data_IF_394342186350
#
_entry.id   IF_394342186350
#
_cell.length_a   1.000
_cell.length_b   1.000
_cell.length_c   1.000
_cell.angle_alpha   90.00
_cell.angle_beta   90.00
_cell.angle_gamma   90.00
#
_symmetry.space_group_name_H-M   'P 1'
#
loop_
_entity.id
_entity.type
_entity.pdbx_description
1 polymer ?
#
# COMPACT_ATOMS: atom_id res chain seq x y z
N UNK A 1 21.19 -2.95 4.76
CA UNK A 1 19.70 -2.75 4.64
C UNK A 1 20.34 -2.52 6.72
N UNK A 2 19.29 -1.71 6.80
CA UNK A 2 19.30 -1.57 8.68
C UNK A 2 18.29 -2.21 9.41
N UNK A 3 18.67 -2.16 10.64
CA UNK A 3 18.12 -3.89 11.22
C UNK A 3 16.47 -4.23 11.18
N UNK A 4 16.11 -2.55 11.24
CA UNK A 4 14.42 -2.36 11.34
C UNK A 4 13.76 -3.14 10.08
N UNK A 5 14.56 -3.06 8.88
CA UNK A 5 14.00 -3.35 7.10
C UNK A 5 14.46 -5.16 7.25
N UNK A 6 15.60 -5.61 7.95
CA UNK A 6 15.00 -6.78 7.98
C UNK A 6 14.48 -7.03 8.78
N UNK A 7 13.98 -7.20 10.29
CA UNK A 7 13.01 -7.23 11.20
C UNK A 7 11.67 -7.43 10.52
N UNK A 8 11.30 -5.81 9.82
CA UNK A 8 10.44 -5.85 8.69
C UNK A 8 10.14 -6.91 7.65
N UNK A 9 11.06 -7.13 6.98
CA UNK A 9 10.90 -8.04 5.83
C UNK A 9 10.51 -10.01 6.44
N UNK A 10 11.43 -9.97 7.56
CA UNK A 10 11.03 -11.39 8.29
C UNK A 10 9.31 -11.44 8.90
N UNK A 11 9.43 -10.20 9.30
CA UNK A 11 7.74 -10.36 9.89
C UNK A 11 6.59 -10.67 8.38
N UNK A 12 7.59 -9.86 7.33
CA UNK A 12 5.97 -10.04 6.32
C UNK A 12 5.98 -11.68 5.84
N UNK A 13 7.33 -12.14 5.30
CA UNK A 13 7.57 -13.47 5.01
C UNK A 13 7.04 -14.24 6.54
N UNK A 14 6.79 -14.06 7.53
CA UNK A 14 6.32 -15.04 8.84
C UNK A 14 4.73 -14.92 8.32
N UNK A 15 4.08 -13.49 8.53
CA UNK A 15 2.33 -13.41 8.07
C UNK A 15 2.37 -14.29 6.98
N UNK A 16 2.67 -14.40 5.51
CA UNK A 16 2.69 -14.86 4.11
C UNK A 16 2.89 -16.23 4.67
N UNK A 17 3.79 -16.59 5.43
CA UNK A 17 3.73 -18.31 5.94
C UNK A 17 2.26 -18.72 6.52
N UNK A 18 1.82 -18.08 7.54
CA UNK A 18 0.47 -18.04 8.20
C UNK A 18 -0.47 -17.85 7.52
N UNK A 19 -0.54 -17.64 6.06
CA UNK A 19 -1.46 -17.47 5.28
C UNK A 19 -2.06 -16.02 5.29
N UNK A 20 -1.85 -15.21 5.54
CA UNK A 20 -1.92 -13.76 5.34
C UNK A 20 -1.55 -12.83 4.83
N UNK A 21 -1.91 -13.11 3.43
CA UNK A 21 -1.15 -12.77 2.02
C UNK A 21 -2.00 -11.42 1.77
N UNK A 22 -3.50 -11.43 1.24
CA UNK A 22 -3.96 -10.25 1.43
C UNK A 22 -5.02 -10.15 2.16
N UNK A 23 -5.36 -8.69 2.36
CA UNK A 23 -6.35 -8.46 3.28
C UNK A 23 -7.76 -8.60 3.01
N UNK A 24 -7.92 -8.23 1.73
CA UNK A 24 -9.35 -8.33 0.59
C UNK A 24 -9.92 -9.22 0.06
N UNK A 25 -8.88 -10.37 -0.20
CA UNK A 25 -8.88 -11.35 -0.75
C UNK A 25 -8.77 -12.78 0.11
N UNK A 26 -10.53 -13.75 0.01
CA UNK A 26 -10.02 -15.02 0.86
C UNK A 26 -9.02 -15.93 0.19
N UNK A 27 -8.21 -16.61 1.51
CA UNK A 27 -7.33 -17.08 1.26
C UNK A 27 -7.54 -18.38 -0.06
N UNK A 28 -8.62 -18.87 -0.21
CA UNK A 28 -8.74 -20.02 -1.30
C UNK A 28 -8.86 -19.60 -2.50
N UNK A 29 -8.61 -17.90 -2.68
CA UNK A 29 -8.09 -17.76 -4.16
C UNK A 29 -7.34 -16.60 -4.33
N UNK A 30 -6.27 -17.21 -3.57
CA UNK A 30 -4.63 -16.82 -3.47
C UNK A 30 -4.06 -17.50 -4.42
N UNK A 31 -3.21 -16.94 -5.94
CA UNK A 31 -2.61 -17.19 -6.62
C UNK A 31 -1.01 -17.64 -5.43
N UNK A 32 -0.38 -18.47 -5.71
CA UNK A 32 0.74 -18.61 -5.53
C UNK A 32 1.27 -17.32 -5.82
N UNK A 33 2.80 -16.96 -4.54
CA UNK A 33 3.47 -15.99 -4.77
C UNK A 33 4.45 -16.08 -5.80
N UNK A 34 4.90 -15.50 -6.83
CA UNK A 34 6.12 -16.14 -7.09
C UNK A 34 6.80 -14.89 -7.82
N UNK A 35 8.43 -14.60 -7.41
CA UNK A 35 9.18 -13.66 -7.09
C UNK A 35 9.60 -12.78 -8.77
N UNK A 36 9.63 -11.50 -8.63
CA UNK A 36 9.95 -10.51 -9.78
C UNK A 36 11.32 -11.25 -10.41
N UNK A 37 11.19 -11.43 -12.09
CA UNK A 37 12.88 -11.76 -12.24
C UNK A 37 13.54 -10.54 -12.12
N UNK A 38 14.65 -10.83 -11.87
CA UNK A 38 15.39 -9.35 -11.59
C UNK A 38 15.65 -8.11 -12.82
N UNK A 39 15.21 -8.76 -13.89
CA UNK A 39 15.02 -7.76 -14.99
C UNK A 39 13.53 -6.61 -15.12
N UNK A 40 12.69 -7.15 -14.69
CA UNK A 40 11.07 -6.53 -14.09
C UNK A 40 11.75 -5.24 -12.62
N UNK A 41 12.24 -5.86 -12.01
CA UNK A 41 13.08 -4.23 -11.13
C UNK A 41 14.20 -3.34 -11.53
N UNK A 42 15.09 -3.94 -12.58
CA UNK A 42 15.73 -3.28 -13.21
C UNK A 42 15.01 -2.38 -14.23
N UNK A 43 14.24 -2.87 -14.73
CA UNK A 43 12.97 -2.01 -15.96
C UNK A 43 12.73 -0.56 -14.40
N UNK A 44 11.83 -1.03 -13.72
CA UNK A 44 11.33 -0.47 -12.74
C UNK A 44 12.26 0.86 -12.58
N UNK A 45 13.54 -0.10 -12.15
CA UNK A 45 14.57 1.25 -11.63
C UNK A 45 14.74 2.28 -12.42
N UNK A 46 14.82 1.62 -13.83
CA UNK A 46 15.83 2.29 -14.64
C UNK A 46 14.16 3.20 -15.34
N UNK A 47 12.88 2.97 -15.52
CA UNK A 47 11.75 4.24 -15.59
C UNK A 47 11.60 5.26 -14.28
N UNK A 48 11.82 4.66 -13.35
CA UNK A 48 11.74 5.31 -12.24
C UNK A 48 13.05 6.48 -12.13
N UNK A 49 13.77 6.36 -13.05
CA UNK A 49 15.17 6.96 -12.80
C UNK A 49 16.29 6.70 -11.58
N UNK A 50 15.73 5.89 -10.68
CA UNK A 50 16.36 5.73 -9.32
C UNK A 50 15.62 4.11 -8.53
N UNK A 51 16.66 3.89 -7.64
CA UNK A 51 16.61 2.73 -7.18
C UNK A 51 15.55 2.53 -6.35
N UNK A 52 14.51 1.25 -6.65
CA UNK A 52 13.55 0.94 -5.24
C UNK A 52 14.15 1.19 -3.98
N UNK A 53 13.52 1.16 -2.70
CA UNK A 53 13.77 1.24 -1.77
C UNK A 53 14.47 -0.15 -1.48
N UNK A 54 14.91 -0.37 -0.81
CA UNK A 54 16.03 -1.76 -0.28
C UNK A 54 14.80 -2.84 0.34
N UNK A 55 13.78 -2.90 1.31
CA UNK A 55 13.16 -3.67 1.36
C UNK A 55 11.97 -4.04 0.37
N UNK A 56 11.33 -2.99 -0.44
CA UNK A 56 10.69 -3.32 -1.46
C UNK A 56 11.41 -3.98 -2.73
N UNK A 57 12.51 -3.73 -3.00
CA UNK A 57 13.33 -4.31 -3.73
C UNK A 57 13.49 -5.82 -3.52
N UNK A 58 13.42 -6.44 -2.29
CA UNK A 58 13.74 -7.37 -1.58
C UNK A 58 12.29 -8.37 -1.72
N UNK A 59 11.28 -7.36 -1.62
CA UNK A 59 10.27 -7.94 -1.47
C UNK A 59 9.86 -8.69 -2.64
N UNK A 60 9.79 -7.74 -3.54
CA UNK A 60 9.75 -8.35 -5.49
C UNK A 60 10.88 -9.49 -5.41
N UNK A 61 11.71 -9.26 -5.27
CA UNK A 61 12.71 -10.81 -5.95
C UNK A 61 12.68 -11.58 -4.63
N UNK A 62 12.46 -11.60 -3.60
CA UNK A 62 12.46 -13.06 -2.58
C UNK A 62 11.28 -13.40 -2.16
N UNK A 63 10.25 -12.72 -2.58
CA UNK A 63 8.96 -13.35 -1.95
C UNK A 63 7.79 -13.20 -3.18
N UNK A 64 7.59 -12.33 -3.60
CA UNK A 64 6.41 -11.68 -4.61
C UNK A 64 6.27 -10.87 -6.03
N UNK A 65 6.25 -10.83 -7.02
CA UNK A 65 6.10 -9.92 -7.78
C UNK A 65 4.52 -9.44 -7.77
N UNK A 66 4.49 -9.04 -6.12
CA UNK A 66 3.11 -8.31 -5.51
C UNK A 66 2.37 -9.58 -5.48
N UNK A 67 0.73 -9.26 -5.04
CA UNK A 67 -0.14 -10.33 -4.86
C UNK A 67 -0.68 -10.64 -3.34
N UNK A 68 0.69 -9.72 -2.44
CA UNK A 68 0.75 -9.85 -0.59
C UNK A 68 0.67 -8.57 -0.71
N UNK A 69 0.41 -8.14 0.93
CA UNK A 69 0.02 -6.72 1.46
C UNK A 69 -1.57 -6.63 1.66
N UNK A 70 -1.62 -5.09 2.09
CA UNK A 70 -2.78 -4.46 2.52
C UNK A 70 -3.60 -4.48 1.47
N UNK A 71 -4.72 -4.33 1.52
CA UNK A 71 -6.12 -4.07 0.34
C UNK A 71 -6.06 -5.26 -0.26
N UNK A 72 -6.01 -5.05 -1.81
CA UNK A 72 -6.05 -5.71 -2.64
C UNK A 72 -4.65 -6.57 -3.10
N UNK A 73 -3.52 -6.15 -1.94
CA UNK A 73 -2.22 -6.78 -2.12
C UNK A 73 -1.33 -5.53 -2.97
N UNK A 74 0.01 -5.95 -2.16
CA UNK A 74 1.00 -5.10 -3.32
C UNK A 74 1.05 -5.08 -5.05
N UNK A 75 0.94 -3.64 -5.37
CA UNK A 75 0.90 -4.42 -7.27
C UNK A 75 2.02 -4.96 -7.39
N UNK A 76 2.38 -5.51 -8.72
CA UNK A 76 3.59 -6.38 -9.40
C UNK A 76 4.28 -5.28 -10.21
N UNK A 77 5.34 -5.29 -10.33
CA UNK A 77 6.39 -5.12 -11.51
C UNK A 77 5.78 -5.53 -12.66
N UNK A 78 6.14 -5.34 -14.00
CA UNK A 78 6.31 -6.08 -15.35
C UNK A 78 5.28 -7.43 -14.90
N UNK A 79 4.79 -8.05 -15.45
CA UNK A 79 3.77 -9.56 -15.77
C UNK A 79 3.55 -10.00 -13.69
N UNK A 80 3.46 -8.99 -13.18
CA UNK A 80 3.62 -9.25 -11.54
C UNK A 80 1.64 -9.21 -11.09
N UNK A 81 1.28 -9.24 -10.20
CA UNK A 81 0.08 -8.73 -10.03
C UNK A 81 -0.69 -7.72 -9.87
N UNK A 82 -1.81 -7.48 -10.32
CA UNK A 82 -2.84 -6.66 -10.68
C UNK A 82 -4.07 -6.45 -10.32
N UNK A 83 -4.72 -5.65 -10.37
CA UNK A 83 -6.37 -4.97 -9.45
C UNK A 83 -6.64 -4.06 -10.62
N UNK A 84 -7.86 -4.36 -10.81
CA UNK A 84 -8.39 -3.60 -12.31
C UNK A 84 -7.61 -3.25 -13.40
N UNK A 85 -6.51 -4.01 -13.91
CA UNK A 85 -5.76 -3.86 -14.74
C UNK A 85 -4.40 -3.17 -14.71
N UNK A 86 -4.43 -1.85 -13.26
CA UNK A 86 -3.21 -1.61 -12.81
C UNK A 86 -2.03 -2.53 -12.52
N UNK A 87 -1.29 -1.90 -12.36
CA UNK A 87 0.54 -2.45 -12.13
C UNK A 87 0.92 -1.87 -11.43
N UNK A 88 2.54 -1.57 -10.82
CA UNK A 88 3.04 -0.87 -9.91
C UNK A 88 3.71 0.41 -10.87
N UNK A 89 3.51 0.04 -12.07
CA UNK A 89 4.72 0.78 -12.78
C UNK A 89 3.75 1.60 -13.44
N UNK A 90 2.45 1.91 -12.95
CA UNK A 90 1.18 3.34 -13.23
C UNK A 90 1.72 4.33 -13.11
N UNK A 91 2.19 5.50 -13.29
CA UNK A 91 2.46 6.48 -12.91
C UNK A 91 4.07 6.71 -12.19
N UNK A 92 5.17 6.06 -12.59
CA UNK A 92 6.05 5.25 -12.33
C UNK A 92 7.23 6.66 -13.05
N UNK A 93 6.82 6.54 -13.87
CA UNK A 93 7.92 7.55 -14.37
C UNK A 93 7.86 9.19 -14.28
N UNK A 94 7.41 9.59 -13.02
CA UNK A 94 6.99 10.90 -12.61
C UNK A 94 7.53 10.62 -11.24
N UNK A 95 8.33 9.10 -10.70
CA UNK A 95 8.91 8.90 -9.49
C UNK A 95 7.91 8.31 -8.86
N UNK A 96 6.41 8.31 -9.17
CA UNK A 96 5.78 7.48 -7.97
C UNK A 96 5.05 6.08 -8.27
N UNK A 97 5.59 5.34 -7.27
CA UNK A 97 5.28 3.61 -7.56
C UNK A 97 3.58 3.41 -6.90
N UNK A 98 2.57 2.86 -7.88
CA UNK A 98 1.52 2.48 -6.95
C UNK A 98 1.66 1.50 -6.06
N UNK A 99 1.67 1.32 -4.67
CA UNK A 99 1.53 0.17 -3.89
C UNK A 99 0.58 -0.74 -3.78
N UNK A 100 -0.88 -0.13 -3.85
CA UNK A 100 -1.90 -1.01 -3.65
C UNK A 100 -3.19 -0.36 -3.76
N UNK A 101 -4.07 -0.94 -4.00
CA UNK A 101 -5.53 -0.48 -4.37
C UNK A 101 -6.49 -1.08 -3.29
N UNK A 102 -7.12 -0.38 -2.88
CA UNK A 102 -8.43 -0.54 -1.52
C UNK A 102 -9.61 -0.77 -1.68
N UNK A 103 -9.92 -0.25 -3.40
CA UNK A 103 -11.15 -0.06 -3.86
C UNK A 103 -11.65 1.05 -3.90
N UNK A 104 -12.91 1.26 -4.31
CA UNK A 104 -13.19 2.48 -4.96
C UNK A 104 -12.67 3.61 -5.29
N UNK A 105 -11.39 3.20 -6.02
CA UNK A 105 -10.58 4.47 -6.20
C UNK A 105 -9.93 4.59 -5.32
N UNK A 106 -9.88 3.76 -4.03
CA UNK A 106 -8.53 4.78 -3.26
C UNK A 106 -7.22 3.64 -3.46
N UNK A 107 -6.34 4.16 -3.33
CA UNK A 107 -4.86 3.79 -3.63
C UNK A 107 -3.82 4.57 -2.18
N UNK A 108 -2.77 3.70 -2.18
CA UNK A 108 -1.83 4.00 -1.61
C UNK A 108 -0.32 3.94 -2.52
N UNK A 109 0.45 4.79 -3.13
CA UNK A 109 1.43 5.69 -3.61
C UNK A 109 2.88 5.50 -2.46
N UNK A 110 4.09 5.22 -3.75
CA UNK A 110 5.51 5.56 -2.78
C UNK A 110 5.77 6.86 -3.54
N UNK A 111 6.47 7.56 -3.43
CA UNK A 111 7.15 8.90 -3.50
C UNK A 111 8.37 8.20 -3.58
N UNK A 112 9.31 8.19 -5.07
CA UNK A 112 10.83 7.20 -4.64
C UNK A 112 11.91 8.47 -4.49
N UNK A 113 11.22 9.55 -4.39
CA UNK A 113 11.84 10.72 -3.97
C UNK A 113 12.71 10.92 -2.69
N UNK A 114 11.72 10.61 -1.66
CA UNK A 114 12.11 10.73 0.26
C UNK A 114 11.09 9.07 0.59
N UNK A 115 11.03 8.46 -0.09
CA UNK A 115 10.53 7.43 0.28
C UNK A 115 9.22 7.56 1.57
N UNK A 116 8.03 8.28 0.99
CA UNK A 116 7.59 9.00 1.80
C UNK A 116 5.94 7.97 1.00
N UNK A 117 5.25 7.44 2.04
CA UNK A 117 3.69 6.86 1.58
C UNK A 117 2.68 8.01 1.16
N UNK A 118 2.00 7.79 0.37
CA UNK A 118 0.50 8.74 0.15
C UNK A 118 0.19 7.91 0.03
N UNK A 119 -1.58 8.60 0.38
CA UNK A 119 -3.06 8.33 0.04
C UNK A 119 -3.31 8.74 -0.83
N UNK A 120 -4.43 8.49 -1.80
CA UNK A 120 -5.41 9.09 -2.17
C UNK A 120 -6.39 8.20 -2.13
N UNK A 121 -7.69 9.03 -1.79
CA UNK A 121 -9.01 8.98 -1.95
C UNK A 121 -9.88 10.13 -2.56
N UNK A 122 -10.29 9.47 -3.67
CA UNK A 122 -11.11 10.82 -4.54
C UNK A 122 -12.77 10.63 -3.69
N UNK A 123 -13.35 9.75 -3.08
CA UNK A 123 -14.89 9.93 -2.73
C UNK A 123 -15.19 11.23 -2.57
N UNK A 124 -14.93 11.82 -1.07
CA UNK A 124 -15.37 12.85 -0.54
C UNK A 124 -14.55 14.31 -1.78
N UNK A 125 -13.22 14.47 -1.95
CA UNK A 125 -12.82 14.99 -2.50
C UNK A 125 -13.92 16.10 -3.69
N UNK A 126 -14.27 17.18 -3.33
CA UNK A 126 -15.27 18.26 -4.41
C UNK A 126 -14.16 18.23 -5.54
N UNK A 127 -14.62 18.76 -6.80
CA UNK A 127 -14.31 18.50 -7.68
C UNK A 127 -13.27 20.08 -7.72
N UNK A 128 -11.46 19.70 -8.03
CA UNK A 128 -10.98 20.63 -8.13
C UNK A 128 -9.91 20.59 -6.91
N UNK A 129 -10.15 19.59 -5.85
CA UNK A 129 -9.56 19.28 -4.94
C UNK A 129 -8.51 17.77 -5.07
N UNK A 130 -7.43 18.16 -4.49
CA UNK A 130 -6.43 16.93 -4.85
C UNK A 130 -6.69 15.44 -3.93
N UNK A 131 -7.37 14.41 -4.28
CA UNK A 131 -7.38 13.27 -3.78
C UNK A 131 -6.20 12.81 -2.67
N UNK A 132 -5.15 13.28 -3.35
CA UNK A 132 -3.88 12.71 -2.32
C UNK A 132 -3.33 13.64 -1.21
N UNK A 133 -2.80 12.95 -0.33
CA UNK A 133 -2.25 13.11 0.87
C UNK A 133 -1.04 12.33 0.94
N UNK A 134 0.30 12.83 1.77
CA UNK A 134 0.56 12.29 3.09
C UNK A 134 0.17 10.92 4.26
N UNK A 135 0.52 10.10 3.97
CA UNK A 135 0.16 9.51 5.15
C UNK A 135 1.18 9.22 6.70
N UNK A 136 2.32 10.03 6.41
CA UNK A 136 3.56 10.57 6.89
C UNK A 136 4.08 9.49 7.87
N UNK A 137 4.43 8.35 6.50
CA UNK A 137 5.08 7.30 6.75
C UNK A 137 5.65 6.50 5.71
N UNK A 138 6.94 6.35 6.10
CA UNK A 138 8.07 5.26 5.16
C UNK A 138 7.23 3.92 4.56
N UNK A 139 7.80 3.76 3.43
CA UNK A 139 7.40 2.02 2.98
C UNK A 139 7.63 1.09 4.22
N UNK A 140 8.85 1.11 5.02
CA UNK A 140 9.11 0.51 5.85
C UNK A 140 8.09 0.83 7.53
N UNK A 141 7.66 1.66 7.89
CA UNK A 141 6.00 2.17 8.17
C UNK A 141 4.99 1.58 7.78
N UNK A 142 4.61 1.25 7.11
CA UNK A 142 3.61 0.89 6.14
C UNK A 142 3.39 -0.46 6.15
N UNK A 143 4.45 -1.10 5.88
CA UNK A 143 5.10 -2.58 5.95
C UNK A 143 4.86 -3.22 7.62
N UNK A 144 5.24 -2.50 8.38
CA UNK A 144 5.58 -2.71 9.87
C UNK A 144 3.81 -2.45 10.41
N UNK A 145 3.34 -1.68 9.89
CA UNK A 145 1.64 -1.47 10.17
C UNK A 145 0.72 -2.50 10.05
N UNK A 146 1.12 -3.10 8.24
CA UNK A 146 0.41 -3.72 7.59
C UNK A 146 0.80 -5.36 8.57
N UNK A 147 1.99 -5.55 9.35
CA UNK A 147 2.23 -6.95 9.94
C UNK A 147 1.75 -6.96 11.04
N UNK A 148 1.20 -5.68 11.89
CA UNK A 148 0.74 -5.68 13.26
C UNK A 148 -0.58 -5.55 13.38
N UNK A 149 -1.53 -5.59 11.65
CA UNK A 149 -2.80 -5.50 11.22
C UNK A 149 -3.35 -3.52 12.05
N UNK A 150 -2.35 -2.93 11.83
CA UNK A 150 -2.65 -1.75 12.60
C UNK A 150 -2.75 -0.56 11.13
N UNK A 151 -2.46 -1.12 10.08
CA UNK A 151 -2.58 -0.28 8.75
C UNK A 151 -4.24 -0.13 8.72
N UNK A 152 -4.51 1.07 8.14
CA UNK A 152 -5.80 1.59 7.27
C UNK A 152 -5.45 1.62 6.20
N UNK A 153 -6.96 1.61 5.27
CA UNK A 153 -7.41 2.51 3.98
C UNK A 153 -7.25 4.05 4.40
N UNK A 154 -6.13 4.64 3.19
CA UNK A 154 -6.21 5.91 3.51
C UNK A 154 -7.52 6.65 2.97
N UNK A 155 -8.11 7.29 4.29
CA UNK A 155 -9.45 8.09 4.41
C UNK A 155 -9.03 9.97 4.09
N UNK A 156 -9.35 10.67 3.02
CA UNK A 156 -9.30 11.57 2.69
C UNK A 156 -10.42 12.44 3.97
N UNK A 157 -10.23 13.42 5.07
CA UNK A 157 -11.46 13.76 5.34
C UNK A 157 -11.01 15.62 5.44
N UNK A 158 -12.19 16.64 5.81
CA UNK A 158 -12.11 17.61 5.52
C UNK A 158 -11.77 18.34 7.59
N UNK A 159 -10.68 18.75 7.72
CA UNK A 159 -10.52 19.32 9.04
C UNK A 159 -11.64 19.96 9.43
N UNK A 160 -12.35 19.97 10.37
CA UNK A 160 -13.63 20.57 10.50
C UNK A 160 -13.22 21.95 11.57
N UNK A 161 -12.25 22.19 11.62
CA UNK A 161 -11.36 23.76 12.19
C UNK A 161 -10.62 24.29 11.20
N UNK A 162 -9.91 23.90 10.02
CA UNK A 162 -9.51 24.38 9.15
C UNK A 162 -10.24 24.56 7.71
N UNK A 163 -10.99 24.11 7.50
CA UNK A 163 -11.37 23.01 6.05
C UNK A 163 -10.42 23.05 5.15
N UNK A 164 -9.16 22.29 5.44
CA UNK A 164 -8.18 22.13 5.13
C UNK A 164 -8.53 20.57 4.42
N UNK A 165 -8.57 19.64 3.45
CA UNK A 165 -8.72 18.31 3.57
C UNK A 165 -7.00 17.47 3.72
N UNK A 166 -7.19 17.03 4.91
CA UNK A 166 -6.10 15.54 4.67
C UNK A 166 -6.16 14.16 4.58
N UNK A 167 -5.38 13.45 5.42
CA UNK A 167 -5.68 12.01 5.95
C UNK A 167 -6.54 11.79 6.91
N UNK A 168 -6.92 11.26 6.98
CA UNK A 168 -7.39 10.42 8.66
C UNK A 168 -6.72 10.71 9.34
N UNK A 169 -6.98 10.46 10.93
CA UNK A 169 -5.98 9.81 11.74
C UNK A 169 -6.21 8.65 11.98
N UNK A 170 -5.46 7.93 12.93
CA UNK A 170 -6.22 6.29 13.65
C UNK A 170 -7.24 6.86 14.19
N UNK A 171 -7.29 7.73 15.27
CA UNK A 171 -8.47 7.86 15.94
C UNK A 171 -9.92 8.49 15.20
N UNK A 172 -9.63 9.38 14.26
CA UNK A 172 -10.97 9.56 13.01
C UNK A 172 -11.84 8.24 12.49
N UNK A 173 -10.51 7.44 11.90
CA UNK A 173 -10.62 6.25 11.07
C UNK A 173 -11.32 5.37 12.53
N UNK A 174 -11.43 5.17 13.48
CA UNK A 174 -11.65 4.15 14.81
C UNK A 174 -13.46 5.04 14.94
N UNK A 175 -13.56 5.92 14.85
CA UNK A 175 -14.84 6.73 14.66
C UNK A 175 -15.32 6.40 13.59
N UNK A 176 -15.04 6.59 12.74
CA UNK A 176 -16.16 6.13 11.30
C UNK A 176 -16.27 5.03 10.93
N UNK A 177 -15.23 4.04 11.60
CA UNK A 177 -15.63 2.66 11.50
C UNK A 177 -16.81 2.22 12.58
N UNK A 178 -16.96 2.89 13.88
CA UNK A 178 -17.89 2.72 14.62
C UNK A 178 -18.99 3.08 14.55
N UNK A 179 -19.21 4.26 13.78
CA UNK A 179 -20.69 5.15 13.23
C UNK A 179 -21.12 4.22 11.70
N UNK A 180 -20.13 3.47 10.82
CA UNK A 180 -20.99 2.92 9.82
C UNK A 180 -20.89 1.40 10.22
N UNK A 181 -20.41 0.83 11.17
CA UNK A 181 -20.73 -0.46 11.85
C UNK A 181 -21.51 -0.84 13.10
N UNK A 182 -21.32 0.16 14.19
CA UNK A 182 -21.34 0.54 15.75
C UNK A 182 -20.56 -0.60 16.16
N UNK A 183 -20.41 -0.37 17.68
CA UNK A 183 -19.33 -0.93 18.46
C UNK A 183 -19.22 -2.21 18.48
N UNK A 184 -19.37 -3.42 17.75
CA UNK A 184 -19.11 -4.46 17.42
C UNK A 184 -18.79 -4.42 15.86
N UNK A 185 -18.81 -3.79 15.10
CA UNK A 185 -18.60 -4.00 13.74
C UNK A 185 -17.44 -4.34 13.26
N UNK A 186 -16.84 -5.61 12.84
CA UNK A 186 -16.71 -6.03 11.95
C UNK A 186 -17.00 -5.76 10.90
N UNK A 187 -16.34 -5.37 9.53
CA UNK A 187 -16.88 -5.45 8.35
C UNK A 187 -16.80 -6.80 7.94
N UNK A 188 -18.38 -7.90 7.70
CA UNK A 188 -17.66 -9.48 7.50
C UNK A 188 -17.44 -9.50 5.86
#
# INVERSE_FOLDING_TARGET
>A
MSVREDQVFDAVVRRIAAGGYIDEIPVNRLVPLRPAPPSAVAEAEELAGRSLPLLLRRLYLEVGNGGFGPGYGLLGLRDGHRVGGLDALTGLKDGVLTLCDWGCGISSTLDLTDNQVWGCDPNPAPDGVSCAFSQHMTIVDWFSKWVEGTLHQPWLVQDPTTGEWRGATDAEYAEMLEEAFGPNGSPD
#
